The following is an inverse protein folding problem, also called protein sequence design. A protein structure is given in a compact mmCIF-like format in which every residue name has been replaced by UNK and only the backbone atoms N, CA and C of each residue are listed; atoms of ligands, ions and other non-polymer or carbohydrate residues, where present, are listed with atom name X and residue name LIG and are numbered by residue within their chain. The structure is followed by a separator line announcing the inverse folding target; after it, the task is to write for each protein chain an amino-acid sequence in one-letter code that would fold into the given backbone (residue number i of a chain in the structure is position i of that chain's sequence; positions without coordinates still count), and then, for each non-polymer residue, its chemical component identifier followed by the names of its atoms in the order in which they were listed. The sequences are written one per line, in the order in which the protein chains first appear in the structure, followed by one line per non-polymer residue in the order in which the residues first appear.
data_IF_059157164711
#
_entry.id   IF_059157164711
#
_cell.length_a   1.000
_cell.length_b   1.000
_cell.length_c   1.000
_cell.angle_alpha   90.00
_cell.angle_beta   90.00
_cell.angle_gamma   90.00
#
_symmetry.space_group_name_H-M   'P 1'
#
loop_
_entity.id
_entity.type
_entity.pdbx_description
1 polymer ?
#
# COMPACT_ATOMS: atom_id res chain seq x y z
N UNK A 1 -16.85 2.03 -9.50
CA UNK A 1 -17.33 0.64 -9.58
C UNK A 1 -16.74 0.56 -8.23
N UNK A 2 -17.48 0.53 -7.14
CA UNK A 2 -16.81 -0.44 -5.89
C UNK A 2 -17.04 -1.72 -6.18
N UNK A 3 -16.25 -2.65 -6.95
CA UNK A 3 -16.35 -4.17 -6.61
C UNK A 3 -15.45 -4.76 -5.46
N UNK A 4 -16.23 -5.51 -4.61
CA UNK A 4 -16.47 -6.32 -3.85
C UNK A 4 -15.32 -7.07 -3.37
N UNK A 5 -13.96 -6.78 -3.10
CA UNK A 5 -12.52 -7.62 -2.74
C UNK A 5 -13.35 -8.78 -1.30
N UNK A 6 -14.09 -9.46 -1.90
CA UNK A 6 -14.85 -10.54 -1.18
C UNK A 6 -13.73 -11.74 -1.33
N UNK A 7 -12.72 -12.06 -2.17
CA UNK A 7 -12.58 -12.96 -2.45
C UNK A 7 -10.62 -13.31 -2.94
N UNK A 8 -10.36 -12.02 -2.90
CA UNK A 8 -8.92 -11.90 -3.04
C UNK A 8 -7.67 -11.51 -1.55
N UNK A 9 -7.31 -12.04 -0.94
CA UNK A 9 -6.71 -11.81 -0.09
C UNK A 9 -5.29 -10.96 0.19
N UNK A 10 -5.77 -9.83 -0.55
CA UNK A 10 -4.65 -8.75 -0.87
C UNK A 10 -4.89 -7.39 -0.08
N UNK A 11 -4.71 -7.04 0.61
CA UNK A 11 -4.92 -5.46 0.92
C UNK A 11 -4.85 -4.37 -0.31
N UNK A 12 -5.74 -4.22 -0.89
CA UNK A 12 -6.17 -3.30 -1.90
C UNK A 12 -5.48 -1.65 -0.82
N UNK A 13 -4.78 -1.14 -2.18
CA UNK A 13 -4.92 0.48 -1.77
C UNK A 13 -5.80 1.46 -0.90
N UNK A 14 -7.54 1.29 -0.97
CA UNK A 14 -8.08 1.55 -0.66
C UNK A 14 -8.30 0.98 0.96
N UNK A 15 -8.01 -0.18 1.29
CA UNK A 15 -8.33 -0.68 2.25
C UNK A 15 -6.92 -0.35 3.50
N UNK A 16 -5.71 -0.19 2.43
CA UNK A 16 -4.74 -0.04 2.85
C UNK A 16 -4.63 2.00 3.72
N UNK A 17 -5.49 2.72 3.01
CA UNK A 17 -5.72 3.72 3.61
C UNK A 17 -6.65 4.05 4.71
N UNK A 18 -7.13 3.12 4.69
CA UNK A 18 -8.23 2.59 6.16
C UNK A 18 -7.46 2.02 7.71
N UNK A 19 -6.57 1.09 6.91
CA UNK A 19 -5.71 0.56 8.21
C UNK A 19 -4.47 1.65 8.40
N UNK A 20 -3.93 2.24 7.75
CA UNK A 20 -3.46 3.70 8.09
C UNK A 20 -3.96 4.57 8.77
N UNK A 21 -5.28 4.77 8.67
CA UNK A 21 -5.94 5.53 9.61
C UNK A 21 -5.71 5.39 10.85
N UNK A 22 -5.91 3.63 11.24
CA UNK A 22 -5.73 3.24 12.68
C UNK A 22 -4.58 3.54 13.66
N UNK A 23 -3.38 3.68 12.66
CA UNK A 23 -2.03 4.60 13.67
C UNK A 23 -2.48 5.86 14.16
N UNK A 24 -3.14 6.76 13.77
CA UNK A 24 -3.68 7.72 14.42
C UNK A 24 -2.38 9.26 14.05
N UNK A 25 -1.38 9.14 14.68
CA UNK A 25 -0.45 10.29 14.79
C UNK A 25 0.30 10.22 14.49
N UNK A 26 0.93 8.52 14.86
CA UNK A 26 1.97 7.65 14.07
C UNK A 26 2.14 7.85 12.98
N UNK A 27 3.48 8.04 12.43
CA UNK A 27 4.08 8.33 11.05
C UNK A 27 4.89 7.28 10.63
N UNK A 28 5.30 6.31 11.27
CA UNK A 28 6.52 4.98 11.01
C UNK A 28 6.63 5.04 9.32
N UNK A 29 7.38 4.94 9.23
CA UNK A 29 8.05 4.22 7.47
C UNK A 29 7.35 2.78 7.03
N UNK A 30 6.68 2.81 6.07
CA UNK A 30 5.73 1.82 5.36
C UNK A 30 6.21 1.24 4.11
N UNK A 31 6.75 0.13 4.23
CA UNK A 31 6.99 -0.67 3.14
C UNK A 31 6.15 -1.96 2.52
N UNK A 32 5.97 -1.10 1.27
CA UNK A 32 4.81 -2.26 0.50
C UNK A 32 5.72 -3.11 -0.58
N UNK A 33 5.11 -4.25 -0.16
CA UNK A 33 6.00 -5.55 -1.17
C UNK A 33 4.99 -6.27 -1.77
N UNK A 34 5.18 -7.22 -3.21
CA UNK A 34 4.60 -8.15 -3.09
C UNK A 34 3.02 -7.70 -3.64
N UNK A 35 3.01 -7.17 -4.50
CA UNK A 35 1.95 -6.71 -5.17
C UNK A 35 1.52 -7.20 -6.48
N UNK A 36 0.10 -7.32 -7.26
CA UNK A 36 -0.24 -8.49 -7.89
C UNK A 36 0.51 -7.82 -9.26
N UNK A 37 1.18 -8.20 -9.95
CA UNK A 37 1.89 -7.78 -11.55
C UNK A 37 1.19 -7.21 -12.36
N UNK A 38 -0.17 -7.42 -12.66
CA UNK A 38 -1.00 -7.20 -13.40
C UNK A 38 -2.02 -5.86 -12.87
N UNK A 39 -1.90 -5.54 -11.73
CA UNK A 39 -2.60 -4.22 -11.21
C UNK A 39 -1.28 -3.10 -10.57
N UNK A 40 0.65 -3.39 -11.09
CA UNK A 40 1.31 -2.83 -10.47
C UNK A 40 1.29 -1.06 -10.73
N UNK A 41 0.68 -1.02 -12.31
CA UNK A 41 0.83 0.42 -12.25
C UNK A 41 -0.01 0.98 -11.53
N UNK A 42 -1.46 1.06 -11.66
CA UNK A 42 -2.29 1.08 -10.71
C UNK A 42 -2.27 1.42 -9.35
N UNK A 43 -1.61 0.63 -8.72
CA UNK A 43 -1.88 0.45 -7.59
C UNK A 43 -0.19 1.25 -6.66
N UNK A 44 0.44 1.52 -7.71
CA UNK A 44 1.67 2.23 -7.54
C UNK A 44 0.70 3.70 -7.04
N UNK A 45 0.07 4.21 -8.29
CA UNK A 45 -0.64 5.58 -8.74
C UNK A 45 -1.47 5.99 -7.27
N UNK A 46 -2.18 4.37 -7.12
CA UNK A 46 -3.41 5.08 -5.96
C UNK A 46 -2.91 5.44 -4.80
N UNK A 47 -1.63 4.31 -4.49
CA UNK A 47 -0.43 4.20 -3.63
C UNK A 47 -0.04 5.79 -3.21
N UNK A 48 0.46 6.46 -4.14
CA UNK A 48 0.90 7.83 -4.43
C UNK A 48 0.25 8.55 -4.14
N UNK A 49 -0.98 8.90 -4.12
CA UNK A 49 -2.45 9.99 -3.82
C UNK A 49 -2.43 9.02 -2.13
N UNK A 50 -1.88 8.47 -1.43
CA UNK A 50 -2.18 8.40 0.17
C UNK A 50 -1.30 9.68 0.72
N UNK A 51 -1.59 10.28 1.20
CA UNK A 51 -1.18 11.67 1.43
C UNK A 51 -0.43 11.68 3.40
N UNK A 52 0.48 12.19 3.68
CA UNK A 52 0.40 12.12 5.01
C UNK A 52 1.26 10.87 5.33
N UNK A 53 1.45 10.11 4.72
CA UNK A 53 2.16 8.88 5.64
C UNK A 53 3.68 8.50 4.66
N UNK A 54 4.76 7.82 5.40
CA UNK A 54 5.82 7.45 4.90
C UNK A 54 6.02 6.32 4.32
N UNK A 55 5.51 6.21 2.80
CA UNK A 55 5.22 4.76 2.59
C UNK A 55 6.11 4.71 1.16
N UNK A 56 6.96 3.93 1.06
CA UNK A 56 8.16 3.41 -0.04
C UNK A 56 7.13 2.19 -0.60
N UNK A 57 7.54 1.93 -1.86
CA UNK A 57 7.19 0.63 -2.60
C UNK A 57 8.37 -0.07 -2.94
N UNK A 58 8.99 -0.80 -2.43
CA UNK A 58 9.94 -1.72 -2.76
C UNK A 58 9.90 -2.69 -3.75
N UNK A 59 11.02 -3.08 -4.47
CA UNK A 59 11.63 -4.26 -5.26
C UNK A 59 12.59 -4.77 -4.50
N UNK A 60 11.84 -6.31 -5.54
CA UNK A 60 12.58 -7.54 -5.48
C UNK A 60 14.32 -7.49 -5.40
N UNK A 61 14.80 -7.52 -4.01
CA UNK A 61 16.71 -7.32 -3.82
C UNK A 61 16.85 -6.33 -3.05
N UNK A 62 15.57 -5.03 -2.81
CA UNK A 62 15.94 -3.80 -2.20
C UNK A 62 16.40 -4.60 -1.11
N UNK A 63 17.81 -3.75 -0.61
CA UNK A 63 18.12 -3.84 0.88
C UNK A 63 17.67 -2.35 1.47
N UNK A 64 16.90 -2.56 2.89
CA UNK A 64 16.16 -1.39 3.52
C UNK A 64 17.02 -1.66 5.08
N UNK A 65 17.51 -0.20 5.26
CA UNK A 65 18.35 0.25 6.38
C UNK A 65 17.52 0.77 7.28
N UNK A 66 17.01 0.07 8.10
CA UNK A 66 15.89 0.61 9.60
C UNK A 66 16.88 1.66 11.01
#
# INVERSE_FOLDING_TARGET
MKEVTGINRHLTPLLLQAELRKLKRKKPYIYLYHMNPSYQKDIRKEVAAIKERKINIIEDGQVIRL
#
